data_IF_693502530997
#
_entry.id   IF_693502530997
#
_cell.length_a   1.000
_cell.length_b   1.000
_cell.length_c   1.000
_cell.angle_alpha   90.00
_cell.angle_beta   90.00
_cell.angle_gamma   90.00
#
_symmetry.space_group_name_H-M   'P 1'
#
loop_
_entity.id
_entity.type
_entity.pdbx_description
1 polymer ?
#
# COMPACT_ATOMS: atom_id res chain seq x y z
N UNK A 1 -15.71 1.14 -4.44
CA UNK A 1 -14.21 1.60 -4.80
C UNK A 1 -13.20 0.32 -4.18
N UNK A 2 -12.23 0.27 -5.11
CA UNK A 2 -11.57 -0.93 -4.86
C UNK A 2 -10.31 -0.81 -3.68
N UNK A 3 -10.52 -1.08 -2.73
CA UNK A 3 -9.57 -0.26 -1.50
C UNK A 3 -8.28 -1.56 -2.05
N UNK A 4 -7.40 -0.02 -2.06
CA UNK A 4 -5.71 -0.51 -2.55
C UNK A 4 -5.47 -1.41 -0.94
N UNK A 5 -5.52 -2.69 -0.85
CA UNK A 5 -4.92 -3.42 0.57
C UNK A 5 -4.05 -4.38 0.30
N UNK A 6 -2.43 -3.98 0.43
CA UNK A 6 -1.81 -4.65 0.33
C UNK A 6 -1.07 -5.29 -0.42
N UNK A 7 -1.17 -5.14 -1.91
CA UNK A 7 -0.50 -4.42 -2.38
C UNK A 7 0.30 -3.54 -1.47
N UNK A 8 1.50 -3.85 -1.45
CA UNK A 8 2.51 -2.94 -0.25
C UNK A 8 3.06 -1.82 -0.55
N UNK A 9 3.17 -1.43 -2.03
CA UNK A 9 2.52 0.12 -2.69
C UNK A 9 2.19 1.05 -1.86
N UNK A 10 2.16 1.64 -0.53
CA UNK A 10 1.59 2.60 0.08
C UNK A 10 2.32 3.62 -0.79
N UNK A 11 2.42 4.46 -1.76
CA UNK A 11 2.22 5.23 -2.15
C UNK A 11 0.99 5.69 -3.21
N UNK A 12 0.21 6.32 -3.23
CA UNK A 12 -0.71 6.51 -4.71
C UNK A 12 -0.18 8.17 -5.19
N UNK A 13 0.97 8.28 -5.32
CA UNK A 13 1.74 9.70 -6.36
C UNK A 13 3.18 8.57 -6.79
N UNK A 14 3.05 9.19 -7.86
CA UNK A 14 4.11 9.74 -9.47
C UNK A 14 5.50 9.48 -9.11
N UNK A 15 5.88 7.86 -9.00
CA UNK A 15 7.46 8.11 -9.81
C UNK A 15 8.88 8.33 -9.24
N UNK A 16 10.22 7.45 -9.88
CA UNK A 16 11.47 7.76 -10.03
C UNK A 16 11.89 7.29 -8.72
N UNK A 17 13.59 7.42 -8.55
CA UNK A 17 13.96 6.28 -8.12
C UNK A 17 15.70 6.08 -7.19
N UNK A 18 16.01 5.17 -6.89
CA UNK A 18 17.20 4.50 -6.25
C UNK A 18 17.65 5.37 -4.74
N UNK A 19 18.56 4.81 -3.84
CA UNK A 19 18.96 3.51 -3.54
C UNK A 19 19.62 3.32 -2.22
N UNK A 20 19.98 2.85 -1.15
CA UNK A 20 19.58 1.09 -1.35
C UNK A 20 21.25 0.62 -0.69
N UNK A 21 20.85 -0.49 0.17
CA UNK A 21 22.11 -1.42 0.53
C UNK A 21 21.79 -1.87 2.09
N UNK A 22 21.60 -3.51 2.18
CA UNK A 22 22.73 -4.30 3.20
C UNK A 22 22.45 -4.14 4.77
N UNK A 23 22.71 -4.85 5.72
CA UNK A 23 22.56 -6.69 5.28
C UNK A 23 21.64 -7.44 6.63
N UNK A 24 21.27 -7.99 6.55
CA UNK A 24 21.28 -9.72 8.09
C UNK A 24 20.19 -9.18 8.54
N UNK A 25 19.73 -10.51 9.27
CA UNK A 25 18.42 -11.04 9.88
C UNK A 25 18.70 -12.24 10.89
N UNK A 26 18.24 -12.10 12.14
CA UNK A 26 17.80 -14.01 12.71
C UNK A 26 16.69 -14.21 12.80
N UNK A 27 16.55 -15.56 13.86
CA UNK A 27 15.04 -16.30 13.18
C UNK A 27 14.36 -16.00 14.84
N UNK A 28 13.27 -16.59 14.67
CA UNK A 28 11.96 -16.42 15.97
C UNK A 28 11.54 -16.95 16.72
N UNK A 29 11.00 -16.98 17.68
CA UNK A 29 10.40 -17.88 18.40
C UNK A 29 8.83 -17.03 19.15
N UNK A 30 8.11 -17.78 19.57
CA UNK A 30 6.54 -17.50 20.24
C UNK A 30 5.65 -17.13 19.39
N UNK A 31 4.17 -17.84 19.57
CA UNK A 31 2.91 -17.28 18.71
C UNK A 31 2.64 -16.06 19.18
N UNK A 32 2.56 -15.40 18.28
CA UNK A 32 1.83 -13.76 18.22
C UNK A 32 0.49 -13.49 17.67
N UNK A 33 -0.63 -13.88 18.84
CA UNK A 33 -1.70 -13.65 18.64
C UNK A 33 -1.70 -12.06 18.22
N UNK A 34 -2.38 -11.52 17.33
CA UNK A 34 -2.31 -9.85 17.50
C UNK A 34 -2.99 -8.74 16.49
N UNK A 35 -3.53 -7.99 16.35
CA UNK A 35 -4.39 -7.09 15.76
C UNK A 35 -3.65 -5.88 15.27
N UNK A 36 -4.03 -5.64 14.08
CA UNK A 36 -3.06 -4.35 13.20
C UNK A 36 -4.52 -3.67 12.34
N UNK A 37 -4.36 -2.87 12.05
CA UNK A 37 -4.98 -1.65 11.62
C UNK A 37 -5.21 -0.80 10.87
N UNK A 38 -5.67 -0.88 9.36
CA UNK A 38 -5.07 -0.28 8.00
C UNK A 38 -6.19 1.08 7.56
N UNK A 39 -6.24 1.64 7.30
CA UNK A 39 -7.19 2.93 7.19
C UNK A 39 -6.64 3.67 5.50
N UNK A 40 -8.00 3.60 4.80
CA UNK A 40 -7.85 4.07 3.44
C UNK A 40 -8.98 5.76 3.76
N UNK A 41 -8.09 7.00 3.40
CA UNK A 41 -9.49 7.82 3.41
C UNK A 41 -10.68 7.76 2.03
N UNK A 42 -11.36 8.66 2.63
CA UNK A 42 -12.36 9.10 1.43
C UNK A 42 -12.07 9.87 0.71
N UNK A 43 -12.86 10.36 -0.29
CA UNK A 43 -12.49 11.85 -1.68
C UNK A 43 -13.45 12.40 -1.50
N UNK A 44 -14.35 12.15 -0.78
CA UNK A 44 -15.88 13.31 -0.82
C UNK A 44 -16.48 13.70 0.69
N UNK A 45 -16.52 15.15 0.61
CA UNK A 45 -17.12 15.67 1.68
C UNK A 45 -18.84 15.14 2.42
N UNK A 46 -19.53 14.15 1.29
CA UNK A 46 -20.38 13.28 1.18
C UNK A 46 -20.08 11.95 1.73
N UNK A 47 -18.43 11.62 2.38
CA UNK A 47 -18.75 10.43 2.63
C UNK A 47 -19.24 10.15 4.27
N UNK A 48 -19.70 9.14 4.33
CA UNK A 48 -20.85 8.75 6.01
C UNK A 48 -19.76 8.35 6.65
N UNK A 49 -18.81 7.71 6.17
CA UNK A 49 -17.02 7.79 7.53
C UNK A 49 -16.16 8.37 6.88
N UNK A 50 -15.07 8.97 7.52
CA UNK A 50 -14.12 9.75 6.75
C UNK A 50 -12.99 8.58 5.95
N UNK A 51 -13.25 7.08 6.82
CA UNK A 51 -12.31 6.01 6.93
C UNK A 51 -13.14 4.80 5.98
N UNK A 52 -12.06 4.05 5.23
CA UNK A 52 -12.25 2.66 5.07
C UNK A 52 -11.35 2.07 5.98
N UNK A 53 -11.57 0.93 7.03
CA UNK A 53 -11.10 0.47 7.86
C UNK A 53 -10.49 -0.91 7.50
N UNK A 54 -9.78 -1.56 7.55
CA UNK A 54 -9.50 -3.34 7.98
C UNK A 54 -8.76 -3.18 8.97
N UNK A 55 -8.47 -4.39 9.27
CA UNK A 55 -7.68 -5.73 10.48
C UNK A 55 -7.35 -6.23 9.63
N UNK A 56 -5.86 -6.62 10.19
CA UNK A 56 -5.28 -7.79 10.13
C UNK A 56 -5.06 -8.71 11.48
N UNK A 57 -5.19 -9.70 11.21
CA UNK A 57 -5.54 -10.88 12.60
C UNK A 57 -4.55 -11.78 11.89
N UNK A 58 -3.65 -12.25 13.61
CA UNK A 58 -2.68 -13.06 13.07
C UNK A 58 -2.97 -14.42 14.18
N UNK A 59 -3.07 -16.13 13.94
CA UNK A 59 -3.40 -16.65 14.40
C UNK A 59 -2.46 -18.32 13.59
N UNK A 60 -2.09 -19.19 14.25
CA UNK A 60 -1.63 -20.47 14.18
C UNK A 60 -0.30 -20.03 12.41
N UNK A 61 0.14 -19.34 12.46
CA UNK A 61 0.97 -19.31 11.40
C UNK A 61 0.18 -18.86 10.21
N UNK A 62 -0.97 -17.93 9.86
CA UNK A 62 -1.80 -17.71 9.10
C UNK A 62 -2.20 -16.15 9.32
N UNK A 63 -2.33 -15.26 8.39
CA UNK A 63 -2.12 -13.57 8.41
C UNK A 63 -3.86 -13.83 7.67
N UNK A 64 -4.77 -13.20 7.91
CA UNK A 64 -6.03 -12.56 7.83
C UNK A 64 -6.59 -11.49 7.58
N UNK A 65 -6.88 -11.13 6.31
CA UNK A 65 -7.51 -9.43 6.32
C UNK A 65 -9.08 -9.39 6.48
N UNK A 66 -9.29 -8.20 6.94
CA UNK A 66 -10.97 -8.35 7.53
C UNK A 66 -11.55 -6.59 6.95
N UNK A 67 -12.74 -6.55 6.16
CA UNK A 67 -12.93 -5.07 6.28
C UNK A 67 -13.67 -5.01 7.39
N UNK A 68 -13.88 -4.06 7.94
CA UNK A 68 -14.67 -3.78 8.94
C UNK A 68 -15.64 -2.77 8.95
N UNK A 69 -15.62 -1.54 8.17
CA UNK A 69 -16.21 -0.28 6.89
C UNK A 69 -15.36 0.21 6.41
N UNK A 70 -16.60 0.87 5.32
CA UNK A 70 -16.20 1.55 3.86
C UNK A 70 -16.52 3.10 3.58
N UNK A 71 -16.10 3.96 3.79
CA UNK A 71 -16.57 5.14 3.45
C UNK A 71 -17.64 5.61 3.42
N UNK A 72 -18.37 4.57 2.47
CA UNK A 72 -20.17 4.51 2.38
C UNK A 72 -20.93 4.47 3.64
N UNK A 73 -20.16 3.69 4.55
CA UNK A 73 -20.89 3.05 5.68
C UNK A 73 -20.90 1.67 5.41
N UNK A 74 -21.06 0.75 4.25
CA UNK A 74 -21.07 -0.42 4.71
C UNK A 74 -19.79 -1.65 4.67
N UNK A 75 -20.44 -2.99 5.50
CA UNK A 75 -19.25 -3.37 6.48
C UNK A 75 -19.13 -4.84 5.30
N UNK A 76 -19.90 -4.75 4.07
CA UNK A 76 -19.59 -6.19 3.31
C UNK A 76 -18.78 -5.83 2.47
N UNK A 77 -17.64 -6.75 2.26
CA UNK A 77 -16.46 -6.71 1.20
C UNK A 77 -16.54 -8.12 1.18
N UNK A 78 -15.39 -8.05 -0.53
CA UNK A 78 -15.51 -9.36 -0.93
C UNK A 78 -13.85 -9.68 -1.15
N UNK A 79 -13.87 -10.63 -1.61
CA UNK A 79 -12.33 -10.83 -0.98
C UNK A 79 -11.30 -10.28 -2.21
N UNK A 80 -12.00 -9.80 -3.36
CA UNK A 80 -11.59 -8.69 -4.32
C UNK A 80 -11.65 -7.50 -4.12
N UNK A 81 -12.24 -7.06 -3.17
CA UNK A 81 -12.28 -5.39 -2.62
C UNK A 81 -10.83 -5.82 -1.59
N UNK A 82 -10.60 -6.57 -1.33
CA UNK A 82 -9.56 -6.48 -0.01
C UNK A 82 -7.86 -7.15 -0.53
N UNK A 83 -8.10 -8.01 -1.71
CA UNK A 83 -6.87 -8.92 -1.76
C UNK A 83 -6.81 -8.94 -3.71
N UNK A 84 -5.24 -8.65 -3.72
CA UNK A 84 -4.71 -9.09 -5.10
C UNK A 84 -4.86 -10.36 -5.40
N UNK A 85 -4.52 -10.94 -6.53
CA UNK A 85 -4.06 -12.44 -6.65
C UNK A 85 -2.81 -12.08 -7.28
N UNK A 86 -1.60 -12.99 -7.15
CA UNK A 86 -0.06 -13.47 -7.31
C UNK A 86 0.34 -14.28 -8.40
N UNK A 87 0.98 -13.85 -9.71
CA UNK A 87 1.64 -14.90 -10.42
C UNK A 87 2.92 -15.00 -9.90
N UNK A 88 3.55 -15.69 -9.56
CA UNK A 88 5.20 -16.34 -9.32
C UNK A 88 5.56 -17.57 -10.23
N UNK A 89 6.81 -18.04 -10.32
CA UNK A 89 7.43 -19.08 -11.45
C UNK A 89 6.56 -20.51 -11.17
N UNK A 90 6.03 -20.85 -9.89
CA UNK A 90 5.46 -22.35 -9.77
C UNK A 90 4.00 -21.91 -9.83
N UNK A 91 3.16 -21.08 -9.55
CA UNK A 91 2.17 -20.67 -9.88
C UNK A 91 1.29 -19.50 -10.02
N UNK A 92 -0.29 -19.63 -9.66
CA UNK A 92 -0.72 -18.38 -9.52
C UNK A 92 -1.73 -18.34 -8.43
N UNK A 93 -1.38 -18.18 -6.90
CA UNK A 93 -1.76 -17.46 -5.68
C UNK A 93 -3.08 -16.75 -6.05
N UNK A 94 -4.33 -17.55 -6.49
CA UNK A 94 -5.46 -17.21 -6.07
C UNK A 94 -6.36 -16.50 -5.02
N UNK A 95 -6.64 -15.40 -4.89
CA UNK A 95 -7.16 -15.02 -3.64
C UNK A 95 -8.23 -15.76 -3.10
N UNK A 96 -8.28 -15.46 -1.49
CA UNK A 96 -9.44 -16.83 -0.97
C UNK A 96 -10.93 -16.33 -0.81
N UNK A 97 -11.56 -17.27 -1.91
CA UNK A 97 -13.04 -16.92 -1.77
C UNK A 97 -13.98 -16.89 -0.31
N UNK A 98 -13.62 -18.11 0.31
CA UNK A 98 -14.35 -18.07 1.32
C UNK A 98 -13.49 -17.12 2.86
N UNK A 99 -14.44 -16.92 3.61
CA UNK A 99 -14.72 -15.89 4.78
C UNK A 99 -14.64 -16.73 5.95
N UNK A 100 -13.48 -16.16 6.59
CA UNK A 100 -13.59 -16.96 8.69
C UNK A 100 -14.13 -15.83 9.43
N UNK A 101 -14.40 -16.32 10.45
CA UNK A 101 -14.66 -15.54 11.58
C UNK A 101 -13.34 -14.16 11.60
N UNK A 102 -12.26 -14.81 11.10
CA UNK A 102 -10.86 -13.94 11.37
C UNK A 102 -11.14 -12.87 9.82
N UNK A 103 -11.74 -13.25 9.17
CA UNK A 103 -11.50 -12.69 7.58
C UNK A 103 -11.03 -13.47 6.65
N UNK A 104 -10.57 -13.21 5.49
CA UNK A 104 -9.90 -14.12 4.48
C UNK A 104 -8.37 -14.17 4.48
N UNK A 105 -8.23 -15.30 4.84
CA UNK A 105 -6.84 -16.27 4.78
C UNK A 105 -5.86 -15.41 4.02
N UNK A 106 -5.14 -14.60 3.88
CA UNK A 106 -4.22 -13.97 3.32
C UNK A 106 -3.44 -14.22 2.83
N UNK A 107 -2.35 -14.88 4.02
CA UNK A 107 -0.79 -15.82 3.85
C UNK A 107 -0.84 -16.28 5.06
N UNK A 108 0.38 -17.36 4.22
CA UNK A 108 0.77 -18.10 5.62
C UNK A 108 2.47 -17.49 5.90
N UNK A 109 2.31 -17.27 7.47
CA UNK A 109 3.96 -16.71 7.81
C UNK A 109 4.87 -17.41 7.87
N UNK A 110 6.01 -17.44 7.50
CA UNK A 110 7.02 -18.12 7.15
C UNK A 110 8.11 -17.64 8.26
N UNK A 111 7.71 -16.44 8.85
CA UNK A 111 8.44 -16.00 10.25
C UNK A 111 7.98 -14.76 10.25
N UNK A 112 7.87 -14.06 11.17
CA UNK A 112 7.10 -12.76 12.17
C UNK A 112 7.41 -11.62 13.18
N UNK A 113 8.48 -11.32 13.18
CA UNK A 113 8.61 -10.02 14.30
C UNK A 113 8.10 -9.22 14.30
N UNK A 114 7.94 -7.71 15.65
CA UNK A 114 7.42 -6.64 15.84
C UNK A 114 7.56 -5.75 14.45
N UNK A 115 8.62 -5.95 13.74
CA UNK A 115 8.80 -5.08 12.73
C UNK A 115 9.40 -5.42 11.47
N UNK A 116 9.34 -7.04 11.16
CA UNK A 116 9.54 -7.56 10.03
C UNK A 116 8.79 -9.15 9.70
N UNK A 117 7.94 -8.89 8.48
CA UNK A 117 7.18 -9.67 8.23
C UNK A 117 7.38 -11.12 7.07
N UNK A 118 7.55 -12.70 7.35
CA UNK A 118 7.72 -13.02 5.74
C UNK A 118 6.89 -13.69 6.01
N UNK A 119 6.41 -13.99 4.57
CA UNK A 119 4.80 -14.60 4.00
C UNK A 119 5.19 -15.18 2.95
N UNK A 120 4.24 -16.48 2.60
CA UNK A 120 3.88 -16.56 1.51
C UNK A 120 2.36 -15.89 1.27
N UNK A 121 2.24 -15.94 0.32
CA UNK A 121 0.18 -15.02 -0.38
C UNK A 121 -0.28 -16.53 -0.41
N UNK A 122 -1.65 -16.97 0.11
CA UNK A 122 -2.54 -17.75 -0.06
C UNK A 122 -2.83 -18.48 -1.53
N UNK A 123 -2.85 -19.45 -1.66
CA UNK A 123 -3.00 -20.46 -2.96
C UNK A 123 -4.25 -20.99 -2.84
N UNK A 124 -5.10 -21.43 -3.42
CA UNK A 124 -5.78 -22.61 -3.56
C UNK A 124 -5.07 -23.91 -3.87
N UNK A 125 -4.10 -23.96 -4.58
CA UNK A 125 -2.87 -25.09 -4.63
C UNK A 125 -1.86 -25.69 -4.11
N UNK A 126 -1.91 -24.41 -3.34
CA UNK A 126 -0.78 -24.90 -2.20
C UNK A 126 0.63 -24.35 -3.03
N UNK A 127 0.78 -23.42 -3.89
CA UNK A 127 1.78 -23.30 -4.04
C UNK A 127 2.74 -22.54 -3.07
N UNK A 128 4.17 -22.11 -3.13
CA UNK A 128 4.83 -22.16 -1.78
C UNK A 128 6.49 -21.34 -2.21
N UNK A 129 6.66 -20.67 -3.55
CA UNK A 129 7.83 -20.76 -3.52
C UNK A 129 7.93 -18.79 -3.63
N UNK A 130 7.27 -18.64 -4.55
CA UNK A 130 6.88 -16.82 -3.40
C UNK A 130 6.95 -16.69 -2.34
N UNK A 131 7.97 -15.80 -1.58
CA UNK A 131 8.23 -15.10 -0.54
C UNK A 131 8.12 -13.59 -0.82
N UNK A 132 7.01 -12.72 0.16
CA UNK A 132 7.10 -11.81 0.36
C UNK A 132 7.65 -11.05 2.13
N UNK A 133 8.24 -10.27 2.04
CA UNK A 133 8.79 -9.72 3.30
C UNK A 133 8.69 -8.04 3.28
N UNK A 134 8.12 -7.48 4.29
CA UNK A 134 7.61 -6.68 4.74
C UNK A 134 8.65 -6.06 6.21
N UNK A 135 9.04 -4.74 6.00
CA UNK A 135 9.85 -4.32 7.53
C UNK A 135 9.52 -3.06 7.33
N UNK A 136 9.09 -2.91 8.58
CA UNK A 136 8.51 -1.53 9.17
C UNK A 136 9.30 -1.22 10.17
N UNK A 137 9.37 0.42 10.55
CA UNK A 137 9.48 0.87 11.81
C UNK A 137 8.41 1.28 13.21
N UNK A 138 8.44 0.97 14.44
CA UNK A 138 7.59 1.01 14.86
C UNK A 138 7.56 2.89 15.61
N UNK A 139 6.66 3.31 15.05
CA UNK A 139 6.41 4.68 16.09
C UNK A 139 5.66 5.21 16.93
N UNK A 140 6.07 5.80 17.87
CA UNK A 140 5.02 5.77 19.32
C UNK A 140 4.13 7.43 18.68
N UNK A 141 2.84 6.83 18.78
CA UNK A 141 1.88 7.96 18.31
C UNK A 141 1.95 8.42 19.80
N UNK A 142 1.70 8.55 21.18
CA UNK A 142 1.25 8.93 22.24
C UNK A 142 1.65 10.51 21.93
N UNK A 143 0.03 11.34 22.49
CA UNK A 143 -0.21 12.49 22.43
C UNK A 143 0.13 13.35 21.19
N UNK A 144 0.55 12.56 20.30
CA UNK A 144 0.29 13.23 18.44
C UNK A 144 -0.98 13.81 17.84
N UNK A 145 -0.95 14.37 17.34
CA UNK A 145 -2.50 14.68 16.69
C UNK A 145 -2.58 13.62 15.43
N UNK A 146 -3.68 13.12 15.17
CA UNK A 146 -4.28 12.35 14.26
C UNK A 146 -4.24 11.62 13.07
N UNK A 147 -4.61 13.08 12.26
CA UNK A 147 -4.19 13.27 11.02
C UNK A 147 -3.03 13.32 10.34
N UNK A 148 -1.83 14.03 10.70
CA UNK A 148 -0.79 13.48 9.64
C UNK A 148 -0.45 11.66 9.62
N UNK A 149 -0.59 11.05 10.61
CA UNK A 149 -0.14 9.52 10.68
C UNK A 149 -1.17 9.25 9.54
N UNK A 150 -2.54 9.12 9.71
CA UNK A 150 -3.72 8.43 8.68
C UNK A 150 -2.94 8.73 7.35
N UNK A 151 -3.29 9.78 6.73
CA UNK A 151 -2.71 10.70 5.64
C UNK A 151 -2.27 11.93 5.45
N UNK A 152 -1.04 11.76 5.74
CA UNK A 152 0.04 13.26 5.91
C UNK A 152 -0.45 14.43 4.47
N UNK A 153 -0.57 13.42 3.00
CA UNK A 153 -1.20 14.63 2.11
C UNK A 153 -2.33 14.96 2.59
N UNK A 154 -3.04 14.51 2.73
CA UNK A 154 -4.46 15.40 2.94
C UNK A 154 -4.42 16.33 4.12
N UNK A 155 -3.44 15.80 5.10
CA UNK A 155 -3.15 16.80 6.31
C UNK A 155 -2.17 18.03 5.58
N UNK A 156 -1.41 18.34 5.58
CA UNK A 156 -0.58 18.93 4.98
C UNK A 156 -1.69 20.18 3.83
N UNK A 157 -1.67 19.33 2.70
CA UNK A 157 -2.21 19.78 1.75
C UNK A 157 -3.51 20.61 2.38
N UNK A 158 -4.51 19.83 2.80
CA UNK A 158 -5.67 20.64 3.63
C UNK A 158 -5.58 21.75 4.67
N UNK A 159 -4.34 21.58 5.10
CA UNK A 159 -3.12 22.84 6.00
C UNK A 159 -3.40 24.00 5.54
N UNK A 160 -2.72 24.05 4.06
CA UNK A 160 -2.49 25.29 3.40
C UNK A 160 -3.50 25.35 2.78
N UNK A 161 -4.30 26.57 3.05
CA UNK A 161 -5.23 27.59 2.02
C UNK A 161 -5.00 27.63 0.73
N UNK A 162 -3.36 27.83 0.48
CA UNK A 162 -3.03 28.16 -1.22
C UNK A 162 -3.67 27.41 -1.99
N UNK A 163 -3.55 25.72 -1.40
CA UNK A 163 -3.85 24.11 -2.43
C UNK A 163 -5.34 24.28 -2.35
N UNK A 164 -6.08 25.11 -2.27
CA UNK A 164 -7.46 24.62 -1.73
C UNK A 164 -8.42 24.95 -2.99
N UNK A 165 -7.82 25.25 -3.91
CA UNK A 165 -8.61 25.45 -5.14
C UNK A 165 -8.05 23.91 -6.26
N UNK A 166 -6.77 23.51 -5.52
CA UNK A 166 -5.79 22.38 -6.74
C UNK A 166 -6.47 20.87 -6.04
N UNK A 167 -6.51 20.79 -4.56
CA UNK A 167 -6.53 19.50 -3.85
C UNK A 167 -8.23 19.23 -4.12
N UNK A 168 -8.70 20.45 -4.07
CA UNK A 168 -10.14 20.71 -3.73
C UNK A 168 -10.60 20.43 -1.96
N UNK A 169 -11.91 20.54 -2.00
CA UNK A 169 -12.22 20.65 -0.38
C UNK A 169 -11.67 19.55 0.42
N UNK A 170 -11.45 18.03 0.13
CA UNK A 170 -11.57 17.17 0.52
C UNK A 170 -10.43 17.33 1.89
N UNK A 171 -9.23 17.68 1.69
CA UNK A 171 -8.32 17.66 2.58
C UNK A 171 -8.21 18.32 3.18
N UNK A 172 -9.19 19.85 3.28
CA UNK A 172 -9.50 21.09 4.49
C UNK A 172 -10.56 20.24 5.17
N UNK A 173 -11.25 19.74 4.54
CA UNK A 173 -12.66 18.72 5.38
C UNK A 173 -12.08 17.79 6.20
N UNK A 174 -10.76 17.27 5.86
CA UNK A 174 -10.30 15.88 6.40
C UNK A 174 -9.37 16.18 7.66
N UNK A 175 -8.73 17.79 7.50
CA UNK A 175 -8.16 18.43 8.46
C UNK A 175 -9.03 18.65 9.76
N UNK A 176 -10.21 19.16 9.27
CA UNK A 176 -11.35 20.15 10.03
C UNK A 176 -12.11 18.81 11.02
N UNK A 177 -11.97 17.88 10.25
CA UNK A 177 -12.92 16.69 11.35
C UNK A 177 -12.06 15.93 12.24
N UNK A 178 -10.62 16.33 11.86
CA UNK A 178 -9.63 15.51 12.93
C UNK A 178 -8.94 16.58 13.65
N UNK A 179 -9.40 17.88 13.96
CA UNK A 179 -8.90 18.79 14.44
C UNK A 179 -8.63 18.71 15.73
N UNK A 180 -7.44 18.73 16.86
CA UNK A 180 -7.56 18.96 18.16
C UNK A 180 -7.60 17.18 18.57
N UNK A 181 -7.95 16.51 17.53
CA UNK A 181 -7.92 15.03 18.29
C UNK A 181 -6.43 14.37 18.37
N UNK A 182 -6.15 13.98 18.78
CA UNK A 182 -4.44 13.03 19.66
C UNK A 182 -4.80 12.06 19.63
N UNK A 183 -3.64 10.90 19.74
CA UNK A 183 -3.65 9.59 20.13
C UNK A 183 -3.74 9.35 21.87
N UNK A 184 -3.95 8.69 22.26
CA UNK A 184 -4.23 8.35 23.56
C UNK A 184 -2.73 7.08 24.00
N UNK A 185 -2.19 7.54 25.65
CA UNK A 185 -1.09 6.82 25.45
C UNK A 185 -0.95 5.11 25.40
N UNK A 186 -0.09 4.61 24.98
CA UNK A 186 -0.16 3.47 24.77
C UNK A 186 -0.21 3.02 22.59
N UNK A 187 -0.51 4.37 22.65
CA UNK A 187 -1.02 4.36 20.96
C UNK A 187 0.57 3.86 19.97
N UNK A 188 0.59 3.17 18.86
CA UNK A 188 1.91 3.00 18.35
C UNK A 188 1.49 2.81 16.90
N UNK A 189 2.40 3.09 15.79
CA UNK A 189 1.96 2.22 14.53
C UNK A 189 3.07 1.89 13.66
N UNK A 190 3.19 0.81 12.78
CA UNK A 190 4.21 0.53 12.04
C UNK A 190 4.17 1.87 10.61
N UNK A 191 4.92 1.99 10.39
CA UNK A 191 5.25 2.35 8.90
C UNK A 191 6.45 2.03 7.94
N UNK A 192 5.79 1.71 6.88
CA UNK A 192 6.89 0.59 5.99
C UNK A 192 8.01 0.96 5.46
N UNK A 193 8.95 0.58 5.63
CA UNK A 193 10.83 0.77 5.71
C UNK A 193 11.12 0.49 4.19
N UNK A 194 10.51 -0.96 3.72
CA UNK A 194 10.81 -1.87 2.68
C UNK A 194 9.98 -2.72 2.62
N UNK A 195 9.64 -3.23 1.37
CA UNK A 195 9.01 -4.35 0.84
C UNK A 195 10.08 -5.29 0.32
N UNK A 196 10.11 -6.78 0.07
CA UNK A 196 10.97 -7.36 -1.18
C UNK A 196 10.35 -8.91 -1.15
N UNK A 197 11.10 -9.59 -1.97
CA UNK A 197 10.67 -10.61 -2.34
C UNK A 197 11.75 -11.32 -2.85
N UNK A 198 11.58 -13.08 -2.60
CA UNK A 198 12.39 -13.81 -3.32
C UNK A 198 12.96 -14.70 -4.43
N UNK A 199 11.59 -13.99 -5.37
CA UNK A 199 11.53 -14.33 -6.78
C UNK A 199 10.87 -13.30 -7.63
N UNK A 200 11.07 -13.41 -8.60
CA UNK A 200 10.44 -12.42 -9.30
C UNK A 200 8.46 -12.90 -9.79
N UNK A 201 7.88 -11.53 -9.61
CA UNK A 201 6.80 -12.25 -9.41
C UNK A 201 5.40 -10.56 -10.01
N UNK A 202 4.67 -11.10 -10.02
CA UNK A 202 3.70 -10.11 -10.67
C UNK A 202 1.95 -9.82 -9.75
N UNK A 203 1.79 -9.11 -9.26
CA UNK A 203 0.60 -8.26 -8.36
C UNK A 203 -1.10 -8.33 -9.70
N UNK A 204 -2.19 -8.79 -9.58
CA UNK A 204 -3.04 -8.15 -10.27
C UNK A 204 -4.17 -8.83 -9.86
N UNK A 205 -5.14 -7.39 -9.58
CA UNK A 205 -6.59 -8.19 -9.82
C UNK A 205 -7.49 -9.04 -10.73
N UNK A 206 -7.68 -10.01 -10.91
CA UNK A 206 -8.72 -10.93 -11.30
C UNK A 206 -10.35 -10.41 -12.30
N UNK A 207 -10.72 -9.11 -11.06
CA UNK A 207 -11.35 -8.41 -11.27
C UNK A 207 -11.24 -7.33 -12.34
N UNK A 208 -10.26 -7.50 -12.70
CA UNK A 208 -9.86 -6.06 -13.75
C UNK A 208 -9.46 -6.47 -15.41
N UNK A 209 -9.76 -7.32 -15.67
CA UNK A 209 -9.79 -8.23 -17.07
C UNK A 209 -9.83 -7.08 -17.99
N UNK A 210 -8.81 -7.07 -18.90
CA UNK A 210 -8.71 -6.24 -20.41
C UNK A 210 -9.38 -7.07 -21.64
N UNK A 211 -10.12 -6.31 -21.77
CA UNK A 211 -11.69 -6.24 -22.99
C UNK A 211 -10.54 -6.15 -24.67
N UNK A 212 -10.00 -6.47 -25.40
CA UNK A 212 -9.10 -6.65 -26.81
C UNK A 212 -7.97 -5.50 -26.53
N UNK A 213 -7.16 -6.18 -25.83
CA UNK A 213 -5.98 -6.16 -25.31
C UNK A 213 -4.84 -5.97 -26.82
N UNK A 214 -4.28 -4.80 -27.22
CA UNK A 214 -3.52 -4.45 -27.67
C UNK A 214 -2.22 -3.91 -27.26
N UNK A 215 -0.88 -4.63 -27.18
CA UNK A 215 -0.05 -3.91 -26.37
C UNK A 215 0.76 -2.82 -26.71
N UNK A 216 0.59 -2.39 -28.02
CA UNK A 216 0.78 -1.52 -28.94
C UNK A 216 0.37 0.14 -28.59
N UNK A 217 -1.24 -0.40 -27.81
CA UNK A 217 -1.73 0.76 -28.37
C UNK A 217 -2.13 0.66 -26.48
N UNK A 218 -1.77 -0.41 -25.58
CA UNK A 218 -1.62 0.22 -24.06
C UNK A 218 -0.38 0.38 -23.69
N UNK A 219 1.00 0.35 -23.53
CA UNK A 219 2.10 0.42 -23.88
C UNK A 219 2.51 1.92 -24.73
N UNK A 220 2.38 2.69 -23.96
CA UNK A 220 2.72 4.28 -25.18
C UNK A 220 4.42 4.19 -25.31
N UNK A 221 5.34 3.99 -24.62
CA UNK A 221 6.36 3.87 -25.27
C UNK A 221 7.22 2.52 -25.06
N UNK A 222 6.15 1.72 -25.74
CA UNK A 222 6.90 0.28 -25.96
C UNK A 222 6.71 -0.07 -24.73
N UNK A 223 6.75 -1.80 -25.06
CA UNK A 223 6.87 -2.83 -24.31
C UNK A 223 7.70 -4.09 -24.70
N UNK A 224 7.81 -4.39 -23.82
CA UNK A 224 8.78 -6.53 -24.01
C UNK A 224 7.67 -7.65 -23.50
N UNK A 225 7.66 -8.47 -24.69
CA UNK A 225 6.95 -9.23 -24.01
C UNK A 225 8.31 -10.69 -23.24
N UNK A 226 7.56 -11.03 -22.65
CA UNK A 226 8.38 -12.25 -21.63
C UNK A 226 7.94 -12.95 -21.01
N UNK A 227 7.77 -13.94 -20.16
CA UNK A 227 7.77 -15.09 -19.78
C UNK A 227 8.03 -15.56 -17.78
N UNK A 228 7.15 -15.31 -17.11
CA UNK A 228 7.42 -15.75 -16.15
C UNK A 228 6.83 -17.49 -15.60
N UNK A 229 7.65 -18.41 -15.40
CA UNK A 229 7.43 -19.58 -15.50
C UNK A 229 6.50 -20.25 -16.95
N UNK A 230 5.81 -19.90 -16.84
CA UNK A 230 4.74 -20.79 -18.21
C UNK A 230 3.51 -19.52 -18.10
N UNK A 231 3.58 -18.56 -17.64
CA UNK A 231 2.58 -17.16 -17.95
C UNK A 231 3.51 -16.30 -18.82
N UNK A 232 2.72 -15.68 -20.23
CA UNK A 232 3.32 -15.00 -20.78
C UNK A 232 3.08 -13.37 -19.89
N UNK A 233 3.83 -12.32 -20.37
CA UNK A 233 3.49 -11.12 -19.54
C UNK A 233 4.26 -10.18 -20.39
N UNK A 234 3.76 -8.90 -21.22
CA UNK A 234 3.95 -7.89 -21.50
C UNK A 234 4.00 -7.03 -20.62
N UNK A 235 5.61 -6.23 -20.72
CA UNK A 235 5.71 -5.49 -19.76
C UNK A 235 6.08 -3.97 -20.20
N UNK A 236 5.89 -3.01 -19.26
CA UNK A 236 6.55 -1.17 -20.15
C UNK A 236 7.84 -0.95 -20.26
N UNK A 237 8.75 -0.59 -21.14
CA UNK A 237 9.40 0.17 -21.16
C UNK A 237 9.87 1.26 -20.49
N UNK A 238 8.95 1.73 -20.19
CA UNK A 238 9.50 2.72 -18.56
C UNK A 238 9.57 2.21 -17.06
N UNK A 239 10.38 1.97 -17.23
CA UNK A 239 11.26 0.97 -15.79
C UNK A 239 11.93 1.84 -15.33
N UNK A 240 11.50 1.57 -13.59
CA UNK A 240 11.94 3.27 -12.60
C UNK A 240 12.75 1.49 -11.41
N UNK A 241 14.26 2.01 -10.90
CA UNK A 241 14.54 1.47 -9.90
C UNK A 241 13.84 0.96 -8.59
N UNK A 242 13.50 -0.15 -8.28
CA UNK A 242 13.16 -0.26 -7.04
C UNK A 242 11.90 -0.35 -6.92
N UNK A 243 10.73 0.16 -7.86
CA UNK A 243 9.23 0.12 -7.86
C UNK A 243 8.75 -1.04 -8.62
N UNK A 244 7.80 -1.35 -8.88
CA UNK A 244 6.85 -2.20 -9.94
C UNK A 244 7.48 -1.81 -11.45
N UNK A 245 7.47 -2.16 -12.31
CA UNK A 245 7.44 -1.88 -13.45
C UNK A 245 5.51 -2.49 -14.13
N UNK A 246 5.23 -1.75 -14.95
CA UNK A 246 3.73 -2.05 -15.65
C UNK A 246 3.67 -3.00 -16.02
N UNK A 247 2.55 -3.95 -16.45
CA UNK A 247 2.66 -5.17 -16.90
C UNK A 247 1.32 -5.41 -17.07
N UNK A 248 1.01 -6.86 -18.46
CA UNK A 248 -0.23 -7.02 -18.55
C UNK A 248 0.16 -8.66 -18.34
N UNK A 249 -0.85 -9.28 -17.83
CA UNK A 249 -0.37 -10.69 -17.94
C UNK A 249 -1.29 -11.20 -18.40
N UNK A 250 -0.94 -12.43 -19.11
CA UNK A 250 -2.00 -13.08 -19.94
C UNK A 250 -2.08 -14.53 -19.11
N UNK A 251 -3.58 -14.58 -18.57
CA UNK A 251 -3.79 -16.24 -17.64
C UNK A 251 -4.83 -16.83 -18.89
N UNK A 252 -4.49 -17.90 -19.39
CA UNK A 252 -5.55 -18.37 -20.01
C UNK A 252 -5.53 -17.85 -21.58
N UNK A 253 -6.80 -17.78 -21.69
CA UNK A 253 -7.09 -16.67 -22.98
C UNK A 253 -7.01 -15.14 -22.96
N UNK A 254 -6.97 -14.72 -21.20
CA UNK A 254 -7.14 -13.62 -20.88
C UNK A 254 -6.01 -12.60 -20.44
N UNK A 255 -6.41 -11.52 -20.68
CA UNK A 255 -5.01 -10.48 -20.02
C UNK A 255 -5.84 -9.40 -19.05
N UNK A 256 -4.76 -9.50 -17.75
CA UNK A 256 -4.81 -8.43 -16.61
C UNK A 256 -4.05 -7.52 -16.52
N UNK A 257 -4.13 -6.38 -16.67
CA UNK A 257 -3.46 -5.09 -15.71
C UNK A 257 -2.91 -5.20 -14.93
N UNK A 258 -1.28 -5.46 -14.41
CA UNK A 258 -0.68 -5.71 -13.28
C UNK A 258 0.66 -5.05 -13.31
N UNK A 259 0.88 -5.22 -11.59
CA UNK A 259 2.46 -4.95 -11.87
C UNK A 259 3.24 -5.93 -11.38
N UNK A 260 4.68 -6.06 -12.14
CA UNK A 260 5.72 -6.86 -12.07
C UNK A 260 6.84 -6.98 -10.93
N UNK A 261 7.23 -7.11 -10.73
CA UNK A 261 8.48 -6.92 -8.84
C UNK A 261 9.17 -8.00 -9.70
N UNK A 262 10.80 -7.51 -9.59
CA UNK A 262 11.64 -8.01 -9.89
C UNK A 262 12.52 -8.83 -8.32
N UNK A 263 12.78 -9.99 -8.13
CA UNK A 263 13.31 -10.39 -6.77
C UNK A 263 14.84 -9.25 -6.27
N UNK A 264 14.47 -9.34 -4.65
CA UNK A 264 15.54 -8.08 -4.26
C UNK A 264 14.22 -6.98 -3.63
N UNK A 265 14.98 -6.17 -2.87
CA UNK A 265 13.99 -5.00 -2.34
C UNK A 265 13.17 -4.26 -3.09
N UNK A 266 11.83 -3.57 -2.68
CA UNK A 266 11.51 -2.87 -3.98
C UNK A 266 9.65 -1.78 -2.63
N UNK A 267 10.01 -0.93 -2.87
CA UNK A 267 8.94 0.48 -2.35
C UNK A 267 9.70 0.47 -0.92
N UNK A 268 11.37 1.04 -1.23
CA UNK A 268 11.72 1.79 -0.14
C UNK A 268 11.85 2.97 0.25
N UNK A 269 11.12 3.30 1.36
CA UNK A 269 11.01 4.53 2.10
C UNK A 269 12.22 5.40 1.78
N UNK A 270 13.10 5.28 2.17
CA UNK A 270 13.95 6.12 1.98
C UNK A 270 14.91 6.35 0.98
N UNK A 271 14.58 5.67 -0.60
CA UNK A 271 14.62 5.98 -1.45
C UNK A 271 13.35 7.10 -2.48
N UNK A 272 11.93 6.52 -2.08
CA UNK A 272 11.00 7.46 -1.98
C UNK A 272 11.27 8.85 -1.64
N UNK A 273 11.32 8.92 -0.40
CA UNK A 273 11.83 10.41 0.27
C UNK A 273 12.67 10.95 -0.65
N UNK A 274 13.96 10.25 -1.31
CA UNK A 274 15.01 11.36 -1.81
C UNK A 274 14.78 11.54 -3.22
N UNK A 275 13.62 10.97 -3.54
CA UNK A 275 12.88 11.32 -4.67
C UNK A 275 11.96 12.67 -4.55
N UNK A 276 11.16 12.33 -3.42
CA UNK A 276 10.31 13.73 -3.10
C UNK A 276 10.92 15.18 -2.64
N UNK A 277 12.09 14.81 -2.44
CA UNK A 277 13.02 15.43 -1.72
C UNK A 277 13.88 16.68 -3.12
N UNK A 278 14.01 15.85 -4.09
CA UNK A 278 14.39 15.84 -5.37
C UNK A 278 13.25 16.85 -6.33
N UNK A 279 12.00 16.76 -6.51
CA UNK A 279 11.22 16.62 -6.85
C UNK A 279 11.16 18.30 -6.31
N UNK A 280 10.57 18.17 -5.02
CA UNK A 280 10.07 20.00 -3.90
C UNK A 280 11.53 20.95 -4.62
N UNK A 281 12.75 20.26 -4.53
CA UNK A 281 13.96 21.18 -5.09
C UNK A 281 13.36 21.72 -6.37
N UNK A 282 13.37 20.72 -7.30
CA UNK A 282 13.33 21.23 -8.86
C UNK A 282 11.69 22.13 -8.89
N UNK A 283 10.83 21.95 -8.05
CA UNK A 283 9.78 22.45 -8.20
C UNK A 283 10.05 24.10 -7.50
N UNK A 284 10.64 24.09 -6.42
CA UNK A 284 11.18 25.11 -5.74
C UNK A 284 11.85 25.86 -6.76
N UNK A 285 13.10 25.33 -7.61
CA UNK A 285 13.56 26.00 -8.97
C UNK A 285 13.29 26.47 -9.58
N UNK A 286 12.53 25.78 -10.36
CA UNK A 286 11.69 26.23 -11.86
C UNK A 286 10.56 26.76 -11.76
N UNK A 287 9.35 26.87 -10.55
CA UNK A 287 8.45 27.31 -10.40
C UNK A 287 8.44 28.85 -8.64
N UNK A 288 9.42 28.49 -8.09
CA UNK A 288 9.84 28.96 -6.94
C UNK A 288 9.53 28.94 -5.50
N UNK A 289 9.63 28.72 -4.27
CA UNK A 289 9.21 28.28 -3.28
C UNK A 289 7.79 28.43 -3.18
N UNK A 290 7.15 29.58 -3.25
CA UNK A 290 5.44 30.05 -2.63
C UNK A 290 4.42 29.55 -4.02
N UNK A 291 5.18 28.82 -5.19
CA UNK A 291 4.24 28.50 -6.13
C UNK A 291 3.84 27.01 -5.28
N UNK A 292 2.41 26.91 -6.25
CA UNK A 292 1.54 25.84 -6.57
C UNK A 292 2.26 24.50 -6.11
N UNK A 293 2.64 24.32 -6.94
CA UNK A 293 3.82 23.27 -7.69
C UNK A 293 4.69 22.82 -6.61
N UNK A 294 5.52 24.05 -6.24
CA UNK A 294 6.43 23.53 -5.02
C UNK A 294 5.57 23.09 -3.51
N UNK A 295 4.34 24.05 -3.62
CA UNK A 295 3.82 23.78 -2.20
C UNK A 295 2.90 22.47 -2.46
N UNK A 296 2.94 21.95 -3.56
CA UNK A 296 2.08 21.09 -3.20
C UNK A 296 3.02 19.34 -3.49
N UNK A 297 4.52 19.65 -3.58
CA UNK A 297 5.48 18.98 -3.28
C UNK A 297 5.86 18.77 -2.11
N UNK A 298 5.82 19.81 -1.40
CA UNK A 298 6.27 19.96 0.37
C UNK A 298 4.72 19.36 0.91
N UNK A 299 4.07 18.97 0.44
CA UNK A 299 3.11 18.49 1.12
C UNK A 299 3.05 17.21 0.99
N UNK A 300 3.25 15.98 -0.54
CA UNK A 300 3.42 14.47 -0.53
C UNK A 300 4.50 14.48 0.04
N UNK A 301 5.81 15.09 0.08
CA UNK A 301 6.60 15.08 1.08
C UNK A 301 6.74 14.97 2.59
N UNK A 302 5.71 15.93 2.95
CA UNK A 302 5.87 15.95 4.37
C UNK A 302 4.84 14.58 4.77
N UNK A 303 3.61 14.27 3.94
CA UNK A 303 2.94 13.62 4.09
C UNK A 303 3.73 12.12 4.46
N UNK A 304 4.40 11.99 3.51
CA UNK A 304 5.43 10.56 3.26
C UNK A 304 6.18 10.76 4.56
N UNK A 305 6.88 11.41 4.90
CA UNK A 305 7.26 11.60 6.12
C UNK A 305 6.91 11.51 7.52
N UNK A 306 5.43 11.48 7.49
CA UNK A 306 4.74 11.56 8.63
C UNK A 306 3.93 9.73 8.63
N UNK A 307 3.36 9.46 7.58
CA UNK A 307 2.13 8.38 7.50
C UNK A 307 2.79 6.78 7.98
N UNK A 308 1.49 6.85 8.31
CA UNK A 308 1.44 5.06 8.74
C UNK A 308 0.67 4.25 8.58
N UNK A 309 1.00 2.78 8.05
CA UNK A 309 0.71 1.56 7.17
C UNK A 309 -0.03 1.19 7.93
N UNK A 310 0.49 0.65 9.62
CA UNK A 310 -0.39 -0.10 10.29
C UNK A 310 -0.62 0.83 12.14
N UNK A 311 -2.17 0.72 12.46
CA UNK A 311 -1.92 1.36 13.91
C UNK A 311 -2.78 -0.36 14.70
N UNK A 312 -1.64 0.20 16.10
CA UNK A 312 -2.38 -0.75 16.94
C UNK A 312 -3.61 -0.51 17.73
N UNK A 313 -3.80 -1.32 18.13
CA UNK A 313 -5.47 -1.61 18.96
C UNK A 313 -6.06 -0.53 19.53
N UNK A 314 -5.06 0.59 20.50
CA UNK A 314 -5.24 1.37 21.11
C UNK A 314 -5.42 2.98 20.29
N UNK A 315 -4.43 2.91 19.11
CA UNK A 315 -4.42 3.46 17.95
C UNK A 315 -5.91 3.51 17.12
N UNK A 316 -6.26 2.50 16.66
CA UNK A 316 -7.36 2.54 16.20
C UNK A 316 -8.48 2.81 16.98
N UNK A 317 -8.45 2.51 18.18
CA UNK A 317 -9.59 2.95 18.66
C UNK A 317 -9.78 4.54 18.61
N UNK A 318 -8.57 5.37 19.01
CA UNK A 318 -8.98 6.57 18.78
C UNK A 318 -8.75 7.08 17.89
N UNK A 319 -8.70 6.90 16.66
CA UNK A 319 -9.41 6.95 15.12
C UNK A 319 -10.87 6.46 14.77
N UNK A 320 -11.38 5.77 15.20
CA UNK A 320 -12.47 4.89 15.21
C UNK A 320 -13.71 6.32 15.76
N UNK A 321 -12.83 6.70 17.29
CA UNK A 321 -13.70 7.74 17.67
C UNK A 321 -13.76 9.34 16.93
N UNK A 322 -13.81 9.35 15.50
CA UNK A 322 -13.90 10.53 15.10
C UNK A 322 -14.47 10.19 13.30
N UNK A 323 -14.97 8.57 13.43
CA UNK A 323 -15.87 8.34 12.26
C UNK A 323 -16.86 8.89 11.83
#
# INVERSE_FOLDING_TARGET
MKIKLLSFAVISSLFLSACGGDSDAGDYTTNNESEWFGYETGASTQDINLFTKVKFSFNNKQMYINGEYNVDGSTQFLSSDLLSDYLATDGLYDAPKSKTDLGYQYATLKSKTATVWTFTPYSSRNYNQLELTEKFETVNLTGKAISPYINGFEHYAGSNIALSSVVGAYSSYYVQKLKGKTFPSGSTCLRSISSSTNTSFVDFYSSSRLNNYDPSKYFKDGYISTTLGKFNLDLSRDMQLNTSVDAVAKIGSDYYPASYYTAGEYDILANQIKQYERDYQDAVAEFGKNSINAQLAEAYLNGLKSECTLFNKTASVAIDAVK
#
